data_IF_572009199139
#
_entry.id   IF_572009199139
#
_cell.length_a   1.000
_cell.length_b   1.000
_cell.length_c   1.000
_cell.angle_alpha   90.00
_cell.angle_beta   90.00
_cell.angle_gamma   90.00
#
_symmetry.space_group_name_H-M   'P 1'
#
loop_
_entity.id
_entity.type
_entity.pdbx_description
1 polymer ?
#
# COMPACT_ATOMS: atom_id res chain seq x y z
N UNK A 1 -29.93 -6.17 -11.10
CA UNK A 1 -28.61 -6.50 -10.73
C UNK A 1 -27.44 -5.65 -11.28
N UNK A 2 -27.30 -5.31 -12.64
CA UNK A 2 -26.78 -4.56 -13.08
C UNK A 2 -25.91 -3.11 -12.97
N UNK A 3 -27.09 -2.64 -11.97
CA UNK A 3 -27.10 -1.71 -11.29
C UNK A 3 -26.23 -1.75 -10.06
N UNK A 4 -25.98 -2.66 -9.32
CA UNK A 4 -25.75 -2.57 -7.99
C UNK A 4 -23.91 -2.57 -8.35
N UNK A 5 -23.62 -3.70 -9.30
CA UNK A 5 -22.11 -3.85 -9.77
C UNK A 5 -21.55 -2.47 -10.15
N UNK A 6 -22.33 -2.29 -11.05
CA UNK A 6 -21.91 -0.79 -11.57
C UNK A 6 -21.66 0.42 -10.65
N UNK A 7 -22.74 0.70 -9.60
CA UNK A 7 -22.78 1.48 -8.47
C UNK A 7 -21.45 1.04 -7.86
N UNK A 8 -21.02 -0.31 -7.42
CA UNK A 8 -19.35 -0.73 -6.92
C UNK A 8 -18.55 -0.35 -7.37
N UNK A 9 -18.75 -0.50 -8.65
CA UNK A 9 -17.55 -0.31 -9.79
C UNK A 9 -16.67 1.58 -9.74
N UNK A 10 -18.29 2.31 -9.56
CA UNK A 10 -17.72 3.71 -9.60
C UNK A 10 -17.47 4.24 -8.83
N UNK A 11 -18.10 3.45 -7.79
CA UNK A 11 -17.60 3.78 -6.03
C UNK A 11 -16.11 3.80 -6.17
N UNK A 12 -15.67 2.49 -6.27
CA UNK A 12 -14.41 2.26 -6.41
C UNK A 12 -13.33 2.98 -7.11
N UNK A 13 -13.99 3.44 -8.14
CA UNK A 13 -12.85 4.79 -9.21
C UNK A 13 -13.01 5.49 -8.42
N UNK A 14 -13.86 6.06 -7.49
CA UNK A 14 -13.73 7.50 -7.35
C UNK A 14 -13.23 8.06 -5.64
N UNK A 15 -12.63 6.30 -5.36
CA UNK A 15 -11.13 6.34 -4.38
C UNK A 15 -10.16 7.17 -4.90
N UNK A 16 -9.58 7.96 -4.36
CA UNK A 16 -8.23 8.78 -4.63
C UNK A 16 -7.32 8.23 -4.31
N UNK A 17 -6.26 8.02 -5.51
CA UNK A 17 -4.64 7.54 -5.84
C UNK A 17 -3.97 7.77 -4.42
N UNK A 18 -3.58 7.32 -3.35
CA UNK A 18 -2.82 7.52 -2.44
C UNK A 18 -1.62 8.20 -2.85
N UNK A 19 -1.10 9.92 -2.38
CA UNK A 19 -0.17 10.18 -2.56
C UNK A 19 0.74 10.38 -1.14
N UNK A 20 2.25 9.50 -1.07
CA UNK A 20 2.85 8.56 0.18
C UNK A 20 4.03 9.61 -0.04
N UNK A 21 4.71 10.74 1.21
CA UNK A 21 5.85 11.48 0.84
C UNK A 21 6.70 10.52 1.91
N UNK A 22 7.96 10.24 1.29
CA UNK A 22 9.05 9.91 2.00
C UNK A 22 10.31 10.91 2.31
N UNK A 23 10.02 11.22 3.20
CA UNK A 23 11.05 12.51 3.88
C UNK A 23 12.11 11.39 3.58
N UNK A 24 12.79 10.23 4.45
CA UNK A 24 13.70 9.64 4.69
C UNK A 24 14.70 9.40 3.34
N UNK A 25 13.83 8.85 1.99
CA UNK A 25 14.25 8.57 0.77
C UNK A 25 14.15 9.88 0.09
N UNK A 26 15.49 10.95 0.29
CA UNK A 26 15.61 11.89 -1.17
C UNK A 26 15.64 11.95 -1.95
N UNK A 27 15.33 12.17 -3.31
CA UNK A 27 16.04 12.53 -5.00
C UNK A 27 17.08 13.09 -4.76
N UNK A 28 17.50 13.00 -5.76
CA UNK A 28 18.75 14.15 -5.86
C UNK A 28 18.77 15.38 -5.90
N UNK A 29 17.44 15.75 -6.13
CA UNK A 29 17.37 17.23 -6.08
C UNK A 29 17.19 17.86 -4.62
N UNK A 30 17.05 17.09 -3.21
CA UNK A 30 16.80 17.13 -2.42
C UNK A 30 15.23 17.03 -2.12
N UNK A 31 14.41 16.94 -2.90
CA UNK A 31 13.37 16.77 -2.44
C UNK A 31 13.05 15.31 -2.01
N UNK A 32 11.71 14.94 -0.86
CA UNK A 32 11.45 13.65 -0.44
C UNK A 32 10.70 13.01 -1.47
N UNK A 33 11.13 11.88 -1.78
CA UNK A 33 10.56 10.90 -2.58
C UNK A 33 9.07 10.58 -2.45
N UNK A 34 8.38 9.87 -3.39
CA UNK A 34 6.86 10.13 -3.68
C UNK A 34 6.56 9.15 -3.86
N UNK A 35 5.70 8.07 -3.49
CA UNK A 35 4.78 6.93 -3.98
C UNK A 35 3.73 7.26 -4.25
N UNK A 36 2.88 7.00 -5.61
CA UNK A 36 1.86 6.90 -5.35
C UNK A 36 1.39 5.30 -5.44
N UNK A 37 0.22 5.03 -4.58
CA UNK A 37 -0.56 3.95 -4.88
C UNK A 37 -2.27 3.86 -4.94
N UNK A 38 -2.43 2.75 -6.22
CA UNK A 38 -4.66 3.02 -6.18
C UNK A 38 -5.01 2.01 -5.35
N UNK A 39 -5.80 2.51 -4.85
CA UNK A 39 -6.74 1.47 -4.54
C UNK A 39 -6.28 0.18 -4.79
N UNK A 40 -6.83 -1.31 -3.35
CA UNK A 40 -6.49 -2.43 -3.40
C UNK A 40 -7.84 -2.99 -3.67
N UNK A 41 -7.84 -3.79 -4.79
CA UNK A 41 -9.06 -4.71 -4.98
C UNK A 41 -9.05 -5.38 -3.81
N UNK A 42 -10.17 -6.44 -3.92
CA UNK A 42 -10.43 -7.40 -3.08
C UNK A 42 -9.23 -8.85 -3.57
N UNK A 43 -9.41 -8.87 -4.77
CA UNK A 43 -8.03 -9.61 -5.39
C UNK A 43 -6.78 -9.34 -5.38
N UNK A 44 -6.08 -7.97 -4.90
CA UNK A 44 -4.81 -7.64 -4.49
C UNK A 44 -4.80 -7.99 -3.06
N UNK A 45 -5.66 -7.73 -2.51
CA UNK A 45 -5.91 -8.51 -0.86
C UNK A 45 -6.05 -9.98 -0.82
N UNK A 46 -6.45 -10.50 -1.38
CA UNK A 46 -5.99 -12.15 -1.48
C UNK A 46 -4.74 -12.81 -1.81
N UNK A 47 -4.23 -12.36 -2.92
CA UNK A 47 -3.16 -12.33 -3.25
C UNK A 47 -2.14 -12.11 -2.20
N UNK A 48 -2.17 -11.01 -1.75
CA UNK A 48 -1.16 -10.49 -0.68
C UNK A 48 -1.52 -11.18 0.38
N UNK A 49 -2.29 -11.89 1.04
CA UNK A 49 -2.84 -12.48 1.90
C UNK A 49 -2.58 -14.51 1.87
N UNK A 50 -2.20 -14.70 0.70
CA UNK A 50 -2.28 -16.11 0.40
C UNK A 50 -0.83 -16.82 0.55
N UNK A 51 -1.51 -17.95 1.02
CA UNK A 51 -0.22 -18.60 2.16
C UNK A 51 0.62 -17.88 2.98
N UNK A 52 -0.30 -17.15 3.55
CA UNK A 52 0.55 -16.07 4.86
C UNK A 52 0.45 -16.55 5.83
N UNK A 53 1.09 -16.64 6.72
CA UNK A 53 1.00 -16.59 8.54
C UNK A 53 0.72 -15.06 8.69
N UNK A 54 -0.02 -15.12 10.34
CA UNK A 54 -0.22 -13.40 10.47
C UNK A 54 0.74 -12.95 11.10
N UNK A 55 1.89 -13.31 11.23
CA UNK A 55 3.22 -12.75 11.22
C UNK A 55 4.16 -12.45 10.29
N UNK A 56 3.64 -12.59 8.91
CA UNK A 56 4.80 -12.75 7.72
C UNK A 56 4.94 -11.43 7.66
N UNK A 57 6.39 -11.22 7.77
CA UNK A 57 6.80 -9.57 7.81
C UNK A 57 6.99 -8.97 6.52
N UNK A 58 6.68 -10.28 5.26
CA UNK A 58 7.25 -10.46 4.08
C UNK A 58 6.41 -9.83 3.10
N UNK A 59 5.49 -9.64 4.14
CA UNK A 59 3.74 -8.68 3.60
C UNK A 59 4.10 -7.27 3.10
N UNK A 60 4.76 -6.55 3.88
CA UNK A 60 5.26 -4.99 3.51
C UNK A 60 6.19 -5.26 2.73
N UNK A 61 6.70 -5.66 2.22
CA UNK A 61 7.72 -5.50 1.11
C UNK A 61 7.02 -5.87 -0.51
N UNK A 62 6.00 -7.20 -0.08
CA UNK A 62 5.22 -7.52 -1.31
C UNK A 62 4.08 -6.53 -1.94
N UNK A 63 3.46 -6.02 -0.50
CA UNK A 63 2.87 -4.50 -1.05
C UNK A 63 3.22 -3.14 -1.73
N UNK A 64 4.57 -3.20 -1.52
CA UNK A 64 5.05 -1.84 -2.08
C UNK A 64 5.88 -2.88 -3.78
N UNK A 65 5.94 -3.99 -4.00
CA UNK A 65 6.40 -4.82 -5.59
C UNK A 65 4.65 -4.43 -5.76
N UNK A 66 3.56 -4.72 -5.42
CA UNK A 66 2.46 -5.08 -5.88
C UNK A 66 2.04 -3.30 -5.98
N UNK A 67 1.74 -2.65 -5.24
CA UNK A 67 0.99 -0.93 -5.33
C UNK A 67 1.96 -0.26 -5.48
N UNK A 68 3.06 0.04 -5.36
CA UNK A 68 4.18 1.25 -5.20
C UNK A 68 4.06 1.86 -6.81
N UNK A 69 4.43 2.85 -6.94
CA UNK A 69 3.99 3.35 -8.51
C UNK A 69 4.76 4.83 -8.62
N UNK A 70 4.84 5.41 -9.75
CA UNK A 70 5.32 6.66 -9.37
C UNK A 70 4.34 7.29 -10.34
N UNK A 71 4.23 8.89 -10.69
CA UNK A 71 3.18 9.76 -10.71
C UNK A 71 2.28 9.25 -12.17
N UNK A 72 3.25 8.54 -12.56
CA UNK A 72 2.21 8.21 -14.31
C UNK A 72 2.16 6.55 -14.31
N UNK A 73 1.72 5.76 -13.30
CA UNK A 73 1.80 4.73 -13.12
C UNK A 73 2.49 3.86 -12.68
N UNK A 74 3.56 3.97 -13.41
CA UNK A 74 4.94 2.83 -14.03
C UNK A 74 5.32 2.25 -12.07
N UNK A 75 5.22 1.09 -12.06
CA UNK A 75 5.88 0.12 -11.26
C UNK A 75 7.26 0.71 -10.62
N UNK A 76 7.21 1.08 -9.31
CA UNK A 76 8.62 0.91 -8.82
C UNK A 76 9.35 0.34 -8.26
N UNK A 77 9.60 -0.85 -8.04
CA UNK A 77 10.17 -2.09 -7.89
C UNK A 77 9.12 -3.28 -8.24
N UNK A 78 10.62 -4.10 -8.48
CA UNK A 78 10.24 -5.22 -9.87
C UNK A 78 10.95 -6.20 -8.51
N UNK A 79 10.50 -7.68 -8.59
CA UNK A 79 10.55 -8.78 -8.22
C UNK A 79 11.79 -9.13 -7.58
N UNK A 80 13.16 -8.44 -8.51
CA UNK A 80 13.74 -8.86 -7.86
C UNK A 80 14.35 -7.85 -6.75
N UNK A 81 13.80 -6.89 -6.90
CA UNK A 81 14.15 -5.59 -5.34
C UNK A 81 13.65 -6.14 -4.15
N UNK A 82 12.62 -6.91 -3.89
CA UNK A 82 12.31 -7.97 -2.72
C UNK A 82 13.15 -8.22 -1.69
N UNK A 83 14.68 -9.01 -2.48
CA UNK A 83 15.60 -9.04 -1.03
C UNK A 83 16.28 -8.10 -0.38
N UNK A 84 16.18 -6.48 -1.07
CA UNK A 84 16.80 -5.19 -0.47
C UNK A 84 15.65 -4.33 -0.13
N UNK A 85 14.46 -4.67 -0.41
CA UNK A 85 13.52 -4.21 0.56
C UNK A 85 13.40 -5.03 1.70
N UNK A 86 13.49 -6.23 1.90
CA UNK A 86 13.85 -7.18 3.34
C UNK A 86 14.91 -6.70 4.31
N UNK A 87 16.07 -6.57 3.70
CA UNK A 87 17.17 -6.66 4.19
C UNK A 87 18.16 -5.55 4.35
N UNK A 88 17.79 -4.50 3.17
CA UNK A 88 18.52 -3.48 3.09
C UNK A 88 18.03 -2.16 3.11
N UNK A 89 16.37 -2.04 3.67
CA UNK A 89 15.72 -0.95 3.74
C UNK A 89 15.57 -0.99 5.18
N UNK A 90 15.01 0.73 5.68
CA UNK A 90 14.60 0.71 7.07
C UNK A 90 12.99 -0.47 6.97
N UNK A 91 13.17 -0.96 8.08
CA UNK A 91 11.77 -1.32 8.14
C UNK A 91 10.56 -0.42 8.73
N UNK A 92 10.84 0.33 9.45
CA UNK A 92 9.93 1.39 9.82
C UNK A 92 9.33 2.43 8.70
N UNK A 93 10.33 2.88 7.65
CA UNK A 93 9.87 2.95 6.33
C UNK A 93 9.02 1.76 5.74
N UNK A 94 9.21 0.66 5.57
CA UNK A 94 8.81 0.52 4.57
C UNK A 94 7.35 -0.51 4.93
N UNK A 95 7.25 -0.97 6.62
CA UNK A 95 5.96 -0.70 7.42
C UNK A 95 4.89 0.36 7.63
N UNK A 96 5.76 1.54 7.81
CA UNK A 96 5.05 3.10 7.24
C UNK A 96 3.96 3.03 6.09
N UNK A 97 4.70 2.70 5.34
CA UNK A 97 3.97 2.60 3.33
C UNK A 97 3.53 2.06 3.33
N UNK A 98 3.47 0.72 3.31
CA UNK A 98 2.60 -0.23 3.17
C UNK A 98 1.79 -0.07 4.18
N UNK A 99 1.39 0.16 4.95
CA UNK A 99 0.26 0.46 6.11
C UNK A 99 -0.69 1.29 5.91
N UNK A 100 0.14 2.33 4.90
CA UNK A 100 -0.80 3.67 4.26
C UNK A 100 -1.30 3.19 3.08
N UNK A 101 -0.30 2.11 2.33
CA UNK A 101 -1.61 1.53 1.24
C UNK A 101 -2.35 1.24 1.09
N UNK A 102 -2.31 -0.37 2.40
CA UNK A 102 -3.12 -1.02 2.87
C UNK A 102 -4.62 -0.68 3.55
N UNK A 103 -4.43 1.07 4.04
CA UNK A 103 -5.53 2.05 4.94
C UNK A 103 -5.85 1.07 5.66
N UNK A 104 -4.85 0.22 7.01
CA UNK A 104 -5.08 -0.38 7.88
C UNK A 104 -5.48 0.97 8.78
N UNK A 105 -6.86 0.87 9.54
CA UNK A 105 -7.03 1.99 10.63
C UNK A 105 -6.38 1.17 12.06
N UNK A 106 -5.96 2.54 12.60
CA UNK A 106 -5.24 1.77 13.88
C UNK A 106 -6.06 1.28 14.97
N UNK A 107 -6.78 -0.05 15.96
CA UNK A 107 -7.20 -0.21 16.62
C UNK A 107 -7.76 0.79 17.65
N UNK A 108 -6.92 1.93 18.09
CA UNK A 108 -7.57 2.63 18.69
C UNK A 108 -8.35 3.65 18.24
N UNK A 109 -8.34 4.10 16.87
CA UNK A 109 -9.17 4.46 16.18
C UNK A 109 -10.54 3.64 15.83
N UNK A 110 -10.41 2.05 15.66
CA UNK A 110 -11.69 1.59 15.42
C UNK A 110 -12.35 1.14 16.70
N UNK A 111 -11.62 1.03 17.69
CA UNK A 111 -12.71 1.40 18.92
C UNK A 111 -13.23 2.72 19.85
N UNK A 112 -12.52 3.55 19.07
CA UNK A 112 -12.93 4.89 18.91
C UNK A 112 -14.79 4.91 18.64
N UNK A 113 -14.69 4.27 17.31
CA UNK A 113 -15.69 4.42 16.34
C UNK A 113 -16.79 3.35 16.93
N UNK A 114 -16.41 2.44 17.74
CA UNK A 114 -17.89 1.40 18.44
C UNK A 114 -17.86 1.59 19.41
N UNK A 115 -17.30 2.83 20.47
CA UNK A 115 -17.67 2.77 21.69
C UNK A 115 -18.92 3.70 21.63
N UNK A 116 -19.94 4.20 20.65
CA UNK A 116 -20.73 5.14 20.57
C UNK A 116 -21.76 4.41 20.57
#
# INVERSE_FOLDING_TARGET
MSDILESAKEHFKSKDIKRIEIPEWETKDGKPFVIYATPLTLAEKRRLSRDRKSDDVTLFADVLLLKAEDDKGNKLYKLDDKHSLLHSADPNVIMRIANQILEVTPVEDWEKKNQD
#
